data_IF_298259128596
#
_entry.id   IF_298259128596
#
_cell.length_a   1.000
_cell.length_b   1.000
_cell.length_c   1.000
_cell.angle_alpha   90.00
_cell.angle_beta   90.00
_cell.angle_gamma   90.00
#
_symmetry.space_group_name_H-M   'P 1'
#
loop_
_entity.id
_entity.type
_entity.pdbx_description
1 polymer ?
#
# COMPACT_ATOMS: atom_id res chain seq x y z
N UNK A 1 -4.14 -4.98 37.05
CA UNK A 1 -3.36 -5.35 35.56
C UNK A 1 -4.14 -4.93 34.52
N UNK A 2 -3.57 -3.50 33.83
CA UNK A 2 -5.11 -3.75 32.69
C UNK A 2 -5.61 -4.93 31.76
N UNK A 3 -6.40 -4.49 31.52
CA UNK A 3 -6.79 -5.64 30.73
C UNK A 3 -6.69 -5.86 28.90
N UNK A 4 -5.71 -4.19 28.79
CA UNK A 4 -5.63 -4.04 27.46
C UNK A 4 -4.02 -3.83 26.79
N UNK A 5 -3.80 -4.25 26.02
CA UNK A 5 -2.42 -4.08 25.64
C UNK A 5 -2.43 -2.79 24.97
N UNK A 6 -1.46 -2.01 24.75
CA UNK A 6 -1.22 -1.11 23.85
C UNK A 6 -1.29 -1.46 22.46
N UNK A 7 -1.50 -0.38 20.86
CA UNK A 7 -1.54 -0.88 19.76
C UNK A 7 -1.35 0.13 18.74
N UNK A 8 -1.04 0.14 17.60
CA UNK A 8 -1.15 0.92 16.58
C UNK A 8 -2.38 0.79 15.68
N UNK A 9 -3.34 1.10 15.34
CA UNK A 9 -4.50 1.14 14.34
C UNK A 9 -4.00 1.80 13.09
N UNK A 10 -4.63 1.34 12.12
CA UNK A 10 -4.83 2.42 11.00
C UNK A 10 -5.42 1.54 10.02
N UNK A 11 -6.05 1.68 8.92
CA UNK A 11 -6.57 1.20 7.90
C UNK A 11 -5.83 1.16 6.52
N UNK A 12 -6.10 0.03 5.89
CA UNK A 12 -5.68 -0.91 4.89
C UNK A 12 -6.73 -1.02 3.54
N UNK A 13 -6.27 -0.23 2.33
CA UNK A 13 -7.72 -0.52 1.50
C UNK A 13 -6.98 -2.10 0.38
N UNK A 14 -8.09 -2.69 0.34
CA UNK A 14 -7.92 -4.09 -1.04
C UNK A 14 -8.45 -3.59 -1.83
N UNK A 15 -7.81 -2.85 -3.01
CA UNK A 15 -8.74 -2.08 -4.41
C UNK A 15 -9.23 -3.55 -4.60
N UNK A 16 -10.03 -3.39 -6.01
CA UNK A 16 -10.49 -4.24 -6.53
C UNK A 16 -9.73 -5.15 -7.40
N UNK A 17 -9.86 -6.71 -6.95
CA UNK A 17 -8.89 -7.51 -7.98
C UNK A 17 -8.43 -7.23 -9.42
N UNK A 18 -9.71 -7.32 -9.73
CA UNK A 18 -9.83 -7.13 -11.67
C UNK A 18 -8.93 -5.55 -12.13
N UNK A 19 -8.76 -4.52 -10.59
CA UNK A 19 -8.17 -2.88 -11.27
C UNK A 19 -6.75 -3.62 -11.02
N UNK A 20 -6.45 -4.45 -9.66
CA UNK A 20 -5.45 -4.85 -9.34
C UNK A 20 -4.95 -5.72 -10.61
N UNK A 21 -5.37 -6.52 -11.27
CA UNK A 21 -4.49 -7.17 -12.07
C UNK A 21 -4.87 -6.96 -13.50
N UNK A 22 -5.20 -5.56 -14.05
CA UNK A 22 -5.11 -4.96 -14.49
C UNK A 22 -3.84 -4.13 -14.91
N UNK A 23 -2.62 -3.99 -14.16
CA UNK A 23 -2.01 -3.24 -13.84
C UNK A 23 -0.49 -3.47 -15.24
N UNK A 24 -0.60 -2.68 -15.76
CA UNK A 24 0.24 -2.02 -17.20
C UNK A 24 2.05 -2.87 -16.69
N UNK A 25 1.84 -3.59 -17.75
CA UNK A 25 3.45 -4.40 -17.19
C UNK A 25 4.64 -3.39 -17.76
N UNK A 26 5.83 -3.55 -17.24
CA UNK A 26 6.80 -2.85 -17.95
C UNK A 26 7.18 -3.07 -19.49
N UNK A 27 7.82 -2.09 -20.42
CA UNK A 27 7.74 -2.79 -21.89
C UNK A 27 9.09 -3.05 -22.16
N UNK A 28 9.16 -3.85 -22.80
CA UNK A 28 10.34 -4.53 -23.65
C UNK A 28 10.52 -3.51 -24.77
N UNK A 29 11.73 -2.69 -24.41
CA UNK A 29 12.53 -1.81 -24.89
C UNK A 29 13.22 -2.28 -26.35
N UNK A 30 13.44 -1.61 -27.85
CA UNK A 30 13.99 -2.27 -28.42
C UNK A 30 16.07 -1.81 -28.49
N UNK A 31 16.22 -2.54 -28.83
CA UNK A 31 18.11 -2.24 -28.78
C UNK A 31 18.55 -1.23 -29.17
N UNK A 32 19.29 -0.65 -28.54
CA UNK A 32 19.84 0.74 -28.90
C UNK A 32 20.56 0.21 -30.32
N UNK A 33 20.67 1.37 -31.11
CA UNK A 33 21.61 0.87 -32.50
C UNK A 33 21.26 0.19 -33.38
N UNK A 34 19.86 -0.68 -32.91
CA UNK A 34 19.38 -1.60 -34.26
C UNK A 34 18.98 -0.40 -35.34
N UNK A 35 18.11 0.45 -35.18
CA UNK A 35 18.34 1.10 -36.09
C UNK A 35 18.29 2.34 -36.21
N UNK A 36 18.03 3.43 -37.06
CA UNK A 36 18.37 4.96 -36.38
C UNK A 36 17.64 5.52 -35.42
N UNK A 37 16.27 4.92 -36.01
CA UNK A 37 14.92 5.40 -35.19
C UNK A 37 14.79 4.82 -33.32
N UNK A 38 15.79 4.07 -33.09
CA UNK A 38 15.42 3.01 -31.84
C UNK A 38 14.90 3.97 -30.76
N UNK A 39 15.81 4.83 -30.26
CA UNK A 39 15.95 5.84 -29.64
C UNK A 39 14.32 6.34 -29.47
N UNK A 40 13.82 6.68 -30.62
CA UNK A 40 12.61 7.48 -30.59
C UNK A 40 11.46 6.47 -30.35
N UNK A 41 11.39 5.56 -31.06
CA UNK A 41 10.50 4.58 -30.88
C UNK A 41 10.69 3.96 -29.17
N UNK A 42 11.79 3.80 -28.54
CA UNK A 42 11.95 3.63 -26.63
C UNK A 42 11.33 4.78 -26.27
N UNK A 43 11.36 5.92 -26.62
CA UNK A 43 10.70 7.21 -25.99
C UNK A 43 9.17 7.01 -25.96
N UNK A 44 8.93 6.57 -27.23
CA UNK A 44 7.48 6.41 -27.61
C UNK A 44 6.58 5.35 -26.63
N UNK A 45 7.52 4.23 -26.78
CA UNK A 45 6.66 3.01 -26.05
C UNK A 45 6.64 3.84 -24.70
N UNK A 46 8.01 4.20 -23.71
CA UNK A 46 8.06 4.73 -22.13
C UNK A 46 6.74 5.87 -22.17
N UNK A 47 6.62 6.78 -22.94
CA UNK A 47 5.28 7.46 -22.88
C UNK A 47 3.99 6.80 -23.41
N UNK A 48 3.67 5.82 -23.73
CA UNK A 48 1.86 4.85 -23.81
C UNK A 48 2.50 4.09 -22.25
N UNK A 49 3.61 3.97 -21.71
CA UNK A 49 3.44 3.30 -20.90
C UNK A 49 2.72 4.15 -19.69
N UNK A 50 3.67 5.11 -19.29
CA UNK A 50 3.42 6.30 -18.01
C UNK A 50 1.66 6.51 -18.78
N UNK A 51 1.91 6.76 -19.48
CA UNK A 51 0.15 6.98 -19.93
C UNK A 51 -1.12 6.07 -19.52
N UNK A 52 -0.87 4.90 -19.76
CA UNK A 52 -1.32 3.58 -19.13
C UNK A 52 -1.18 3.29 -17.73
N UNK A 53 0.00 4.02 -17.06
CA UNK A 53 0.39 3.41 -15.54
C UNK A 53 -0.53 4.20 -14.97
N UNK A 54 -0.32 5.66 -14.96
CA UNK A 54 -1.58 6.87 -14.70
C UNK A 54 -3.00 6.93 -14.90
N UNK A 55 -3.52 6.30 -15.62
CA UNK A 55 -4.74 5.85 -16.13
C UNK A 55 -5.22 4.61 -14.78
N UNK A 56 -3.94 3.48 -15.02
CA UNK A 56 -4.30 2.62 -13.37
C UNK A 56 -4.08 3.06 -12.77
N UNK A 57 -3.85 4.02 -12.09
CA UNK A 57 -2.90 4.58 -10.48
C UNK A 57 -4.77 5.09 -10.50
N UNK A 58 -5.04 5.94 -11.78
CA UNK A 58 -6.61 7.18 -11.23
C UNK A 58 -7.70 6.05 -10.98
N UNK A 59 -7.98 4.70 -11.25
CA UNK A 59 -8.78 3.48 -11.05
C UNK A 59 -8.60 3.04 -9.83
N UNK A 60 -7.06 3.01 -9.41
CA UNK A 60 -7.06 2.96 -7.94
C UNK A 60 -7.54 3.79 -6.87
N UNK A 61 -7.10 5.01 -7.62
CA UNK A 61 -7.74 6.65 -6.57
C UNK A 61 -9.37 6.49 -6.82
N UNK A 62 -9.98 6.19 -7.54
CA UNK A 62 -11.47 5.79 -8.04
C UNK A 62 -11.90 5.01 -6.88
N UNK A 63 -11.47 3.53 -6.81
CA UNK A 63 -11.69 2.70 -6.35
C UNK A 63 -12.15 3.23 -4.77
N UNK A 64 -10.53 3.55 -4.10
CA UNK A 64 -10.44 4.23 -2.90
C UNK A 64 -11.60 5.12 -2.13
N UNK A 65 -12.07 5.48 -2.94
CA UNK A 65 -13.62 6.47 -2.57
C UNK A 65 -14.32 5.15 -1.90
N UNK A 66 -14.49 4.01 -1.89
CA UNK A 66 -15.41 3.47 -1.59
C UNK A 66 -14.96 3.11 -0.19
N UNK A 67 -15.68 2.86 0.75
CA UNK A 67 -15.53 2.74 2.13
C UNK A 67 -15.25 1.19 2.13
N UNK A 68 -15.94 0.31 1.71
CA UNK A 68 -15.76 -1.18 1.78
C UNK A 68 -14.34 -1.84 1.22
N UNK A 69 -13.47 -0.94 0.36
CA UNK A 69 -12.72 -1.52 0.23
C UNK A 69 -11.21 -1.16 1.44
N UNK A 70 -11.65 -0.65 2.85
CA UNK A 70 -11.10 -0.18 3.59
C UNK A 70 -11.39 -0.87 5.05
N UNK A 71 -10.54 -1.98 5.55
CA UNK A 71 -9.86 -2.71 6.68
C UNK A 71 -9.39 -1.96 7.75
N UNK A 72 -9.76 -2.40 8.90
CA UNK A 72 -8.90 -1.83 10.17
C UNK A 72 -8.37 -2.75 10.55
N UNK A 73 -6.65 -2.55 10.69
CA UNK A 73 -5.47 -3.27 10.86
C UNK A 73 -5.19 -2.52 12.42
N UNK A 74 -4.37 -3.39 13.16
CA UNK A 74 -3.98 -3.22 14.25
C UNK A 74 -2.68 -4.80 15.00
N UNK A 75 -1.45 -3.62 15.21
CA UNK A 75 -0.43 -3.93 15.72
C UNK A 75 -0.23 -3.69 17.25
N UNK A 76 0.36 -4.62 17.22
CA UNK A 76 0.02 -4.80 19.12
C UNK A 76 1.77 -4.43 19.75
N UNK A 77 1.61 -3.13 20.68
CA UNK A 77 2.65 -3.04 21.41
C UNK A 77 3.22 -3.41 22.50
N UNK A 78 4.66 -3.50 22.90
CA UNK A 78 4.81 -4.05 24.63
C UNK A 78 4.41 -3.11 25.91
N UNK A 79 4.73 -1.80 24.99
CA UNK A 79 4.07 -0.93 26.09
C UNK A 79 3.44 0.61 25.38
N UNK A 80 3.12 1.62 26.14
CA UNK A 80 2.69 3.22 25.36
C UNK A 80 3.72 3.69 24.02
N UNK A 81 4.83 3.89 25.01
CA UNK A 81 6.35 4.03 24.64
C UNK A 81 6.40 3.58 23.27
N UNK A 82 6.61 2.14 22.93
CA UNK A 82 7.00 1.55 21.93
C UNK A 82 5.43 2.07 20.83
N UNK A 83 4.10 1.86 21.18
CA UNK A 83 3.19 2.07 20.60
C UNK A 83 3.40 3.31 19.99
N UNK A 84 3.83 4.58 20.12
CA UNK A 84 3.64 5.82 20.34
C UNK A 84 5.48 5.97 18.88
N UNK A 85 6.50 4.99 19.06
CA UNK A 85 7.82 4.75 18.60
C UNK A 85 6.86 4.03 16.83
N UNK A 86 6.02 3.28 17.21
CA UNK A 86 5.45 2.47 16.16
C UNK A 86 4.66 3.02 15.32
N UNK A 87 3.83 3.86 15.94
CA UNK A 87 2.69 5.00 15.22
C UNK A 87 3.71 5.85 14.32
N UNK A 88 5.03 6.36 14.36
CA UNK A 88 5.78 7.62 13.88
C UNK A 88 6.56 6.35 12.83
N UNK A 89 6.66 5.34 13.30
CA UNK A 89 7.46 4.66 12.15
C UNK A 89 6.76 3.91 10.79
N UNK A 90 5.75 3.82 10.92
CA UNK A 90 4.45 3.21 10.04
C UNK A 90 3.88 4.19 9.45
N UNK A 91 3.71 5.40 9.89
CA UNK A 91 3.55 7.31 9.43
C UNK A 91 4.61 7.35 8.23
N UNK A 92 5.63 7.30 8.88
CA UNK A 92 6.91 7.99 7.85
C UNK A 92 7.23 6.25 6.71
N UNK A 93 6.88 4.98 7.16
CA UNK A 93 7.05 4.15 6.09
C UNK A 93 5.88 4.11 4.95
N UNK A 94 4.47 4.19 5.55
CA UNK A 94 3.67 4.74 4.62
C UNK A 94 3.13 6.27 4.17
N UNK A 95 4.30 6.83 4.51
CA UNK A 95 3.81 8.58 3.84
C UNK A 95 3.43 9.28 2.40
N UNK A 96 3.64 8.11 1.61
CA UNK A 96 3.63 7.74 -0.25
C UNK A 96 2.73 6.79 -0.33
N UNK A 97 2.61 5.87 0.63
CA UNK A 97 1.00 4.47 0.17
C UNK A 97 -0.61 5.17 0.32
N UNK A 98 -1.18 5.01 -0.71
CA UNK A 98 -2.15 5.43 -0.51
C UNK A 98 -3.44 4.46 -0.52
N UNK A 99 -2.60 3.44 -0.43
CA UNK A 99 -3.63 2.03 0.42
C UNK A 99 -3.86 1.71 1.69
N UNK A 100 -3.01 3.07 2.62
CA UNK A 100 -2.74 2.87 3.89
C UNK A 100 -3.11 4.48 4.59
N UNK A 101 -4.18 4.68 5.54
CA UNK A 101 -4.40 5.90 6.23
C UNK A 101 -5.10 5.58 7.38
N UNK A 102 -5.61 6.62 8.51
CA UNK A 102 -5.73 6.94 9.26
C UNK A 102 -5.10 6.21 10.78
N UNK A 103 -4.02 6.21 10.91
CA UNK A 103 -2.92 5.90 11.86
C UNK A 103 -3.19 6.73 13.15
N UNK A 104 -3.60 5.71 14.50
CA UNK A 104 -3.87 6.30 15.54
C UNK A 104 -2.95 5.33 16.60
N UNK A 105 -2.46 5.94 17.38
CA UNK A 105 -2.61 5.09 19.21
C UNK A 105 -4.30 4.50 18.89
N UNK A 106 -4.19 3.28 19.67
CA UNK A 106 -4.95 1.96 20.20
C UNK A 106 -4.55 1.65 21.14
N UNK A 107 -6.26 1.29 22.23
CA UNK A 107 -5.91 -0.40 23.40
C UNK A 107 -6.29 -1.58 22.32
N UNK A 108 -6.17 -2.45 22.63
CA UNK A 108 -6.59 -3.67 22.26
C UNK A 108 -6.47 -4.86 22.99
N UNK A 109 -7.86 -5.97 23.70
CA UNK A 109 -7.30 -6.92 24.39
C UNK A 109 -6.35 -7.61 24.31
N UNK A 110 -6.13 -8.21 25.25
CA UNK A 110 -4.88 -9.14 25.56
C UNK A 110 -5.15 -10.82 24.29
N UNK A 111 -3.96 -10.54 23.52
CA UNK A 111 -4.20 -12.10 22.67
C UNK A 111 -4.18 -13.04 23.40
N UNK A 112 -5.04 -13.74 24.18
CA UNK A 112 -4.31 -14.64 24.72
C UNK A 112 -4.48 -16.08 24.03
N UNK A 113 -3.30 -16.36 23.76
CA UNK A 113 -2.66 -18.07 22.86
C UNK A 113 -2.76 -19.13 23.92
N UNK A 114 -4.13 -20.48 23.65
CA UNK A 114 -3.72 -21.32 24.35
C UNK A 114 -3.22 -22.37 23.56
N UNK A 115 -2.44 -23.10 24.33
CA UNK A 115 -1.12 -24.00 23.58
C UNK A 115 -2.50 -25.19 23.80
N UNK A 116 -2.48 -25.81 22.60
CA UNK A 116 -3.40 -26.75 22.25
C UNK A 116 -2.05 -28.31 21.85
N UNK A 117 -2.82 -29.20 22.69
CA UNK A 117 -2.02 -30.66 22.93
C UNK A 117 -2.27 -31.15 21.40
#
# INVERSE_FOLDING_TARGET
>A
MSELDWAVQWEAATPDPEILAAKPEPPTYVELGSHPDAEAENASIRAQYVEALSAHEALIDADLVNPQRWQSVRSIAADEDDARRLLGELRRLHAANPLTRNFQLATSPRREWAVTE
#
